data_IF_314283255827
#
_entry.id   IF_314283255827
#
_cell.length_a   1.000
_cell.length_b   1.000
_cell.length_c   1.000
_cell.angle_alpha   90.00
_cell.angle_beta   90.00
_cell.angle_gamma   90.00
#
_symmetry.space_group_name_H-M   'P 1'
#
loop_
_entity.id
_entity.type
_entity.pdbx_description
1 polymer ?
#
# COMPACT_ATOMS: atom_id res chain seq x y z
N UNK A 1 43.77 -37.33 -34.98
CA UNK A 1 42.47 -37.78 -34.40
C UNK A 1 42.15 -37.43 -33.37
N UNK A 2 42.90 -37.86 -32.28
CA UNK A 2 42.95 -37.40 -30.92
C UNK A 2 42.05 -35.58 -30.37
N UNK A 3 42.28 -34.96 -31.05
CA UNK A 3 41.90 -33.16 -30.79
C UNK A 3 40.82 -33.15 -31.40
N UNK A 4 39.89 -34.34 -31.75
CA UNK A 4 38.43 -33.74 -32.54
C UNK A 4 37.63 -34.60 -30.94
N UNK A 5 38.06 -34.90 -30.59
CA UNK A 5 37.05 -36.06 -29.03
C UNK A 5 37.19 -35.04 -28.00
N UNK A 6 38.34 -34.43 -27.73
CA UNK A 6 38.15 -33.12 -26.75
C UNK A 6 37.62 -32.52 -27.10
N UNK A 7 37.05 -31.58 -28.07
CA UNK A 7 35.95 -30.99 -28.49
C UNK A 7 34.77 -30.85 -28.15
N UNK A 8 34.13 -32.39 -28.93
CA UNK A 8 32.89 -32.74 -28.89
C UNK A 8 33.06 -32.82 -26.85
N UNK A 9 33.89 -33.48 -26.03
CA UNK A 9 33.32 -33.56 -24.36
C UNK A 9 33.36 -32.29 -24.17
N UNK A 10 34.36 -31.03 -24.68
CA UNK A 10 34.05 -29.73 -23.81
C UNK A 10 32.63 -29.80 -24.38
N UNK A 11 32.26 -29.51 -25.26
CA UNK A 11 30.56 -28.91 -25.68
C UNK A 11 29.45 -29.48 -24.77
N UNK A 12 29.51 -30.83 -25.08
CA UNK A 12 28.67 -31.74 -24.13
C UNK A 12 28.79 -31.40 -23.01
N UNK A 13 29.74 -31.03 -22.07
CA UNK A 13 29.78 -30.33 -20.79
C UNK A 13 28.93 -28.93 -20.90
N UNK A 14 29.00 -27.96 -21.70
CA UNK A 14 28.61 -26.71 -21.44
C UNK A 14 27.17 -27.08 -21.88
N UNK A 15 26.66 -27.76 -22.27
CA UNK A 15 24.95 -28.19 -22.50
C UNK A 15 24.25 -28.18 -21.28
N UNK A 16 25.20 -28.73 -20.12
CA UNK A 16 24.83 -29.56 -18.48
C UNK A 16 24.31 -27.97 -17.77
N UNK A 17 24.50 -27.33 -17.85
CA UNK A 17 25.05 -25.56 -17.68
C UNK A 17 23.55 -25.01 -17.80
N UNK A 18 22.44 -25.20 -18.21
CA UNK A 18 21.46 -25.05 -18.68
C UNK A 18 20.55 -24.93 -16.74
N UNK A 19 20.62 -23.79 -16.20
CA UNK A 19 20.21 -23.59 -14.99
C UNK A 19 18.94 -23.09 -14.91
N UNK A 20 17.80 -24.42 -15.35
CA UNK A 20 16.31 -23.40 -15.14
C UNK A 20 15.85 -22.82 -13.61
N UNK A 21 16.38 -21.20 -13.48
CA UNK A 21 15.68 -20.64 -12.44
C UNK A 21 14.41 -21.02 -12.36
N UNK A 22 14.00 -21.58 -10.86
CA UNK A 22 13.04 -22.07 -10.82
C UNK A 22 12.20 -20.96 -10.73
N UNK A 23 10.89 -20.52 -11.45
CA UNK A 23 10.56 -19.58 -11.67
C UNK A 23 9.11 -19.40 -10.52
N UNK A 24 8.80 -18.59 -9.90
CA UNK A 24 7.57 -18.96 -8.81
C UNK A 24 6.07 -19.50 -9.20
N UNK A 25 5.80 -20.68 -9.00
CA UNK A 25 4.98 -21.57 -9.10
C UNK A 25 3.98 -21.15 -8.80
N UNK A 26 2.86 -20.30 -9.11
CA UNK A 26 1.33 -19.15 -9.65
C UNK A 26 0.78 -20.31 -9.80
N UNK A 27 -0.32 -20.97 -9.01
CA UNK A 27 -0.65 -22.49 -8.52
C UNK A 27 -2.45 -21.96 -9.33
N UNK A 28 -2.70 -20.89 -9.49
CA UNK A 28 -3.54 -20.45 -10.07
C UNK A 28 -3.62 -18.70 -9.79
N UNK A 29 -3.80 -18.40 -11.25
CA UNK A 29 -4.03 -16.95 -11.59
C UNK A 29 -5.58 -16.36 -10.81
N UNK A 30 -5.94 -15.41 -10.43
CA UNK A 30 -7.06 -15.14 -9.85
C UNK A 30 -8.10 -13.51 -10.78
N UNK A 31 -6.92 -12.70 -10.81
CA UNK A 31 -6.86 -11.32 -11.68
C UNK A 31 -5.28 -11.06 -12.24
N UNK A 32 -5.49 -10.67 -13.14
CA UNK A 32 -4.07 -10.34 -14.39
C UNK A 32 -4.48 -9.10 -14.90
N UNK A 33 -4.18 -8.30 -14.54
CA UNK A 33 -4.36 -6.67 -15.17
C UNK A 33 -3.35 -5.24 -15.01
N UNK A 34 -4.14 -3.74 -16.12
CA UNK A 34 -2.86 -2.87 -15.91
C UNK A 34 -2.45 -2.59 -14.78
N UNK A 35 -3.66 -2.74 -13.71
CA UNK A 35 -3.66 -2.41 -12.47
C UNK A 35 -2.33 -2.90 -11.53
N UNK A 36 -2.41 -4.48 -11.62
CA UNK A 36 -2.40 -5.29 -11.17
C UNK A 36 -2.53 -6.72 -10.81
N UNK A 37 -2.21 -7.50 -10.42
CA UNK A 37 -2.60 -9.12 -10.31
C UNK A 37 -2.75 -10.04 -8.79
N UNK A 38 -3.40 -10.48 -8.63
CA UNK A 38 -3.70 -11.64 -7.44
C UNK A 38 -3.58 -12.83 -7.69
N UNK A 39 -2.85 -13.83 -7.37
CA UNK A 39 -2.51 -15.05 -7.78
C UNK A 39 -2.74 -15.84 -6.42
N UNK A 40 -3.06 -17.33 -6.13
CA UNK A 40 -2.32 -18.15 -5.52
C UNK A 40 -1.42 -18.68 -6.06
N UNK A 41 -0.12 -19.03 -4.97
CA UNK A 41 1.09 -19.25 -5.31
C UNK A 41 1.48 -20.67 -3.92
N UNK A 42 2.27 -21.17 -4.47
CA UNK A 42 3.00 -23.00 -3.11
C UNK A 42 3.62 -21.96 -2.20
N UNK A 43 3.35 -22.26 -0.68
CA UNK A 43 4.19 -21.75 0.03
C UNK A 43 5.84 -22.24 -0.13
N UNK A 44 6.61 -21.66 -0.06
CA UNK A 44 7.99 -22.54 -0.23
C UNK A 44 8.87 -22.59 0.84
N UNK A 45 8.60 -22.37 1.95
CA UNK A 45 8.67 -23.52 2.91
C UNK A 45 7.83 -24.07 3.66
N UNK A 46 7.98 -25.64 3.50
CA UNK A 46 7.39 -27.31 3.97
C UNK A 46 7.05 -27.05 4.95
N UNK A 47 7.69 -25.71 6.35
CA UNK A 47 7.37 -26.02 7.72
C UNK A 47 5.47 -25.36 7.72
N UNK A 48 5.88 -24.51 7.47
CA UNK A 48 4.52 -23.80 7.31
C UNK A 48 3.48 -24.15 6.70
N UNK A 49 1.94 -24.25 7.61
CA UNK A 49 0.99 -24.77 6.91
C UNK A 49 0.20 -23.57 7.20
N UNK A 50 -0.36 -23.01 6.07
CA UNK A 50 -1.58 -21.73 6.66
C UNK A 50 -3.06 -22.04 6.66
N UNK A 51 -3.49 -21.71 7.44
CA UNK A 51 -5.06 -21.89 7.68
C UNK A 51 -6.04 -21.42 6.95
N UNK A 52 -5.75 -21.90 5.80
CA UNK A 52 -6.59 -21.89 5.11
C UNK A 52 -7.23 -22.71 4.59
N UNK A 53 -8.98 -23.07 3.80
CA UNK A 53 -9.29 -21.79 3.54
C UNK A 53 -9.96 -20.95 4.65
N UNK A 54 -9.69 -19.45 4.38
CA UNK A 54 -10.93 -18.33 5.35
C UNK A 54 -11.42 -17.25 4.45
N UNK A 55 -12.90 -17.11 5.53
CA UNK A 55 -13.82 -15.59 4.80
C UNK A 55 -13.42 -14.60 5.68
N UNK A 56 -12.31 -13.79 5.11
CA UNK A 56 -12.26 -12.16 5.66
C UNK A 56 -12.53 -11.17 5.23
N UNK A 57 -13.66 -10.66 5.62
CA UNK A 57 -14.84 -9.81 5.49
C UNK A 57 -13.71 -8.61 4.37
N UNK A 58 -14.23 -8.22 3.10
CA UNK A 58 -13.22 -6.75 2.71
C UNK A 58 -13.13 -5.91 3.09
N UNK A 59 -13.69 -5.27 3.84
CA UNK A 59 -13.64 -4.19 5.16
C UNK A 59 -12.64 -4.10 5.83
N UNK A 60 -12.13 -5.49 6.34
CA UNK A 60 -11.15 -6.15 7.31
C UNK A 60 -10.09 -6.39 6.45
N UNK A 61 -9.85 -6.83 5.24
CA UNK A 61 -8.67 -6.72 4.71
C UNK A 61 -8.97 -4.94 3.82
N UNK A 62 -9.68 -4.33 3.30
CA UNK A 62 -9.08 -3.23 3.44
C UNK A 62 -8.20 -2.28 4.46
N UNK A 63 -8.76 -2.46 5.44
CA UNK A 63 -8.45 -1.84 6.96
C UNK A 63 -7.17 -2.64 7.24
N UNK A 64 -6.56 -3.96 6.96
CA UNK A 64 -5.46 -4.22 7.04
C UNK A 64 -4.33 -3.55 5.65
N UNK A 65 -5.11 -3.52 4.53
CA UNK A 65 -3.82 -2.97 3.74
C UNK A 65 -3.46 -1.43 3.80
N UNK A 66 -4.73 -0.97 4.28
CA UNK A 66 -4.32 0.90 4.64
C UNK A 66 -3.60 0.65 5.78
N UNK A 67 -3.53 0.03 6.76
CA UNK A 67 -3.02 0.08 7.70
C UNK A 67 -1.52 -0.07 7.65
N UNK A 68 -0.99 -1.02 6.38
CA UNK A 68 0.31 -1.09 6.26
C UNK A 68 1.37 0.23 5.83
N UNK A 69 2.25 -0.09 6.88
CA UNK A 69 3.23 1.73 6.11
C UNK A 69 4.95 1.06 6.05
N UNK A 70 5.15 1.92 5.18
CA UNK A 70 6.68 1.97 5.00
C UNK A 70 7.60 3.02 5.59
N UNK A 71 8.51 3.18 6.66
CA UNK A 71 9.44 4.21 7.16
C UNK A 71 10.73 4.09 6.66
N UNK A 72 11.41 4.53 7.27
CA UNK A 72 12.85 4.43 7.49
C UNK A 72 13.58 3.81 8.69
N UNK A 73 14.14 3.11 8.86
CA UNK A 73 14.23 2.11 9.88
C UNK A 73 14.85 2.72 10.56
N UNK A 74 14.61 2.21 12.10
CA UNK A 74 14.44 3.35 13.28
C UNK A 74 15.19 2.65 14.45
N UNK A 75 16.48 2.38 13.83
CA UNK A 75 17.65 2.22 14.72
C UNK A 75 18.39 3.62 15.82
N UNK A 76 18.85 2.78 16.83
CA UNK A 76 19.00 4.30 17.74
C UNK A 76 20.15 5.47 17.55
N UNK A 77 21.06 4.71 16.27
CA UNK A 77 21.74 6.25 16.09
C UNK A 77 21.38 7.05 15.22
N UNK A 78 20.31 5.97 14.21
CA UNK A 78 19.43 7.09 13.29
C UNK A 78 18.69 8.00 14.01
N UNK A 79 18.11 7.69 15.25
CA UNK A 79 17.11 8.64 15.41
C UNK A 79 17.75 9.82 16.32
N UNK A 80 18.90 10.09 16.53
CA UNK A 80 19.70 11.26 16.91
C UNK A 80 20.05 12.41 15.95
N UNK A 81 19.84 11.73 14.14
CA UNK A 81 20.34 12.84 13.15
C UNK A 81 19.43 12.74 12.41
N UNK A 82 18.47 11.68 12.18
CA UNK A 82 17.18 11.61 11.14
C UNK A 82 16.12 12.47 11.14
N UNK A 83 15.66 13.15 10.12
CA UNK A 83 14.16 14.03 10.46
C UNK A 83 13.58 13.13 10.51
N UNK A 84 12.42 13.72 10.70
CA UNK A 84 10.78 12.96 11.78
C UNK A 84 9.99 12.55 10.21
N UNK A 85 11.00 11.76 9.32
CA UNK A 85 10.24 11.55 8.35
C UNK A 85 9.21 10.41 8.70
N UNK A 86 7.63 10.48 8.84
CA UNK A 86 6.81 10.15 8.98
C UNK A 86 6.63 9.05 8.26
N UNK A 87 6.74 7.91 8.44
CA UNK A 87 6.10 6.61 7.86
C UNK A 87 5.07 6.67 6.52
N UNK A 88 4.90 6.43 5.42
CA UNK A 88 4.06 6.50 4.13
C UNK A 88 3.28 5.47 4.19
N UNK A 89 1.90 5.50 3.69
CA UNK A 89 1.12 4.12 3.97
C UNK A 89 1.18 3.26 2.36
N UNK A 90 1.94 2.35 2.63
CA UNK A 90 2.39 1.54 1.08
C UNK A 90 1.65 1.45 0.51
N UNK A 91 -0.12 1.35 0.14
CA UNK A 91 -1.12 1.54 -0.73
C UNK A 91 -2.27 2.46 -0.78
N UNK A 92 -2.52 3.35 -1.92
CA UNK A 92 -3.75 4.32 -1.91
C UNK A 92 -4.74 3.70 -1.91
N UNK A 93 -6.05 4.33 -1.12
CA UNK A 93 -7.44 3.90 -1.60
C UNK A 93 -8.02 3.09 -2.72
N UNK A 94 -7.50 3.50 -3.42
CA UNK A 94 -7.71 3.04 -4.94
C UNK A 94 -6.88 1.60 -5.07
N UNK A 95 -5.63 1.57 -5.03
CA UNK A 95 -4.84 -0.42 -4.55
C UNK A 95 -5.95 -1.04 -3.85
N UNK A 96 -6.24 -0.24 -2.45
CA UNK A 96 -7.24 -1.14 -1.43
C UNK A 96 -8.15 -1.48 -1.99
N UNK A 97 -9.13 -0.80 -2.60
CA UNK A 97 -9.84 -1.00 -3.55
C UNK A 97 -9.92 -1.84 -4.54
N UNK A 98 -8.94 -2.20 -5.12
CA UNK A 98 -8.75 -2.79 -6.15
C UNK A 98 -8.02 -4.41 -5.32
N UNK A 99 -7.33 -4.16 -4.64
CA UNK A 99 -6.57 -5.58 -4.17
C UNK A 99 -7.86 -6.62 -2.99
N UNK A 100 -8.37 -5.34 -1.61
CA UNK A 100 -9.52 -6.38 -0.80
C UNK A 100 -10.39 -7.33 -1.50
N UNK A 101 -11.04 -7.31 -2.41
CA UNK A 101 -12.09 -8.38 -2.98
C UNK A 101 -10.95 -9.05 -3.85
N UNK A 102 -9.94 -9.27 -4.24
CA UNK A 102 -9.53 -10.08 -4.72
C UNK A 102 -8.77 -10.88 -3.69
N UNK A 103 -7.91 -10.02 -2.60
CA UNK A 103 -7.61 -11.03 -1.78
C UNK A 103 -8.80 -11.43 -0.96
N UNK A 104 -9.75 -11.11 -0.63
CA UNK A 104 -10.76 -11.60 0.26
C UNK A 104 -11.49 -12.81 -0.43
N UNK A 105 -11.41 -12.79 -1.78
CA UNK A 105 -11.83 -14.24 -2.61
C UNK A 105 -10.62 -15.33 -2.66
N UNK A 106 -9.43 -14.88 -2.65
CA UNK A 106 -8.09 -15.67 -3.31
C UNK A 106 -7.86 -16.57 -1.49
N UNK A 107 -8.36 -15.72 -0.37
CA UNK A 107 -8.08 -15.98 0.53
C UNK A 107 -9.03 -17.58 1.02
N UNK A 108 -10.48 -17.26 0.92
CA UNK A 108 -11.45 -18.43 0.63
C UNK A 108 -11.22 -19.55 -0.07
N UNK A 109 -10.44 -19.50 -1.45
CA UNK A 109 -10.01 -20.35 -1.92
C UNK A 109 -8.99 -21.26 -2.10
N UNK A 110 -7.71 -20.30 -1.22
CA UNK A 110 -6.63 -21.16 -1.02
C UNK A 110 -6.64 -22.18 -0.14
N UNK A 111 -5.54 -23.50 -0.45
CA UNK A 111 -5.38 -24.56 0.16
C UNK A 111 -4.30 -24.17 1.20
N UNK A 112 -3.86 -25.36 2.49
CA UNK A 112 -3.30 -24.91 3.69
C UNK A 112 -1.50 -24.96 2.90
N UNK A 113 -1.13 -24.92 2.00
CA UNK A 113 -0.37 -25.07 1.17
C UNK A 113 0.26 -24.02 0.31
N UNK A 114 -0.60 -22.92 0.27
CA UNK A 114 -0.81 -22.03 -0.48
C UNK A 114 -0.68 -20.27 0.40
N UNK A 115 -0.27 -19.58 -0.29
CA UNK A 115 -0.21 -18.12 -0.08
C UNK A 115 -0.85 -17.35 -1.20
N UNK A 116 -1.53 -16.47 -0.74
CA UNK A 116 -2.05 -14.89 -1.73
C UNK A 116 -0.76 -14.20 -2.36
N UNK A 117 0.01 -14.12 -3.46
CA UNK A 117 0.52 -13.37 -3.91
C UNK A 117 -0.04 -12.30 -4.67
N UNK A 118 -0.03 -11.06 -4.66
CA UNK A 118 -0.46 -9.63 -4.69
C UNK A 118 0.66 -8.78 -5.62
N UNK A 119 0.02 -7.98 -6.51
CA UNK A 119 0.81 -7.16 -7.50
C UNK A 119 0.60 -6.02 -7.69
N UNK A 120 1.00 -4.29 -7.57
CA UNK A 120 0.19 -3.11 -7.90
C UNK A 120 1.14 -2.75 -8.80
N UNK A 121 0.81 -2.09 -9.81
CA UNK A 121 1.86 -1.22 -11.09
C UNK A 121 1.21 -0.02 -10.99
N UNK A 122 1.96 0.98 -11.26
CA UNK A 122 1.99 1.85 -11.03
C UNK A 122 2.38 3.13 -12.41
N UNK A 123 1.84 3.85 -13.40
CA UNK A 123 2.92 4.16 -14.47
C UNK A 123 2.86 5.58 -14.09
N UNK A 124 3.96 6.28 -13.71
CA UNK A 124 4.12 7.59 -13.04
C UNK A 124 4.94 7.76 -14.49
N UNK A 125 4.40 8.81 -15.21
CA UNK A 125 4.90 9.79 -16.20
C UNK A 125 6.13 10.79 -15.69
N UNK A 126 7.15 10.80 -15.94
CA UNK A 126 8.24 11.72 -14.82
C UNK A 126 8.44 13.04 -16.03
N UNK A 127 7.70 13.52 -15.30
CA UNK A 127 8.28 15.33 -16.13
C UNK A 127 9.46 15.54 -15.85
N UNK A 128 10.61 15.41 -16.75
CA UNK A 128 12.11 15.65 -16.75
C UNK A 128 12.58 16.51 -15.71
N UNK A 129 13.19 16.46 -14.61
CA UNK A 129 13.63 17.05 -14.42
C UNK A 129 15.29 16.62 -14.44
N UNK A 130 16.23 17.67 -15.14
CA UNK A 130 17.51 16.96 -15.85
C UNK A 130 18.70 17.42 -14.45
N UNK A 131 18.20 16.85 -12.94
CA UNK A 131 19.52 16.69 -11.61
C UNK A 131 20.25 16.09 -12.17
N UNK A 132 21.23 16.88 -13.19
CA UNK A 132 22.32 16.26 -13.76
C UNK A 132 22.96 17.46 -14.64
N UNK A 133 22.77 18.61 -13.65
CA UNK A 133 23.80 19.96 -14.83
C UNK A 133 25.47 19.88 -14.44
N UNK A 134 26.10 18.75 -14.72
CA UNK A 134 27.17 18.70 -14.79
C UNK A 134 27.39 19.16 -16.14
N UNK A 135 28.10 19.99 -16.99
CA UNK A 135 28.90 20.45 -17.67
C UNK A 135 29.98 19.63 -18.04
N UNK A 136 30.02 19.05 -19.16
CA UNK A 136 30.94 17.76 -19.08
C UNK A 136 30.03 17.12 -20.93
N UNK A 137 31.14 17.85 -22.03
CA UNK A 137 31.34 17.07 -23.45
C UNK A 137 30.37 15.74 -23.20
N UNK A 138 29.37 15.31 -24.45
CA UNK A 138 29.62 13.77 -24.95
C UNK A 138 28.08 13.04 -24.64
N UNK A 139 27.45 13.34 -23.90
CA UNK A 139 25.98 12.93 -23.39
C UNK A 139 25.39 12.07 -24.70
N UNK A 140 25.58 11.11 -25.41
CA UNK A 140 25.28 10.46 -26.33
C UNK A 140 24.17 9.57 -26.10
N UNK A 141 23.16 9.63 -25.30
CA UNK A 141 22.15 8.76 -24.90
C UNK A 141 21.24 9.74 -24.13
N UNK A 142 19.70 9.83 -24.68
CA UNK A 142 18.81 10.67 -23.99
C UNK A 142 18.16 9.64 -23.08
N UNK A 143 18.14 9.87 -21.73
CA UNK A 143 17.25 9.52 -20.73
C UNK A 143 15.88 9.06 -21.12
N UNK A 144 15.70 7.28 -21.28
CA UNK A 144 14.20 7.07 -21.52
C UNK A 144 13.24 7.71 -21.04
N UNK A 145 12.41 9.00 -21.93
CA UNK A 145 11.49 9.46 -21.31
C UNK A 145 10.08 8.84 -21.79
N UNK A 146 10.18 7.91 -21.61
CA UNK A 146 8.72 6.74 -21.34
C UNK A 146 7.94 6.91 -19.69
N UNK A 147 6.85 6.34 -19.78
CA UNK A 147 5.94 6.45 -18.56
C UNK A 147 6.98 5.71 -17.68
N UNK A 148 7.20 6.11 -16.59
CA UNK A 148 8.32 5.09 -15.78
C UNK A 148 7.40 3.90 -14.86
N UNK A 149 7.44 2.81 -15.02
CA UNK A 149 6.79 1.72 -14.00
C UNK A 149 7.16 1.91 -12.38
N UNK A 150 6.19 1.45 -11.64
CA UNK A 150 6.72 1.66 -10.19
C UNK A 150 5.77 0.21 -9.70
N UNK A 151 6.20 -1.28 -9.47
CA UNK A 151 5.58 -2.50 -8.75
C UNK A 151 5.38 -2.21 -7.29
N UNK A 152 4.43 -2.38 -6.92
CA UNK A 152 4.64 -2.43 -5.34
C UNK A 152 3.93 -4.15 -5.11
N UNK A 153 4.67 -5.15 -4.37
CA UNK A 153 4.18 -6.49 -4.78
C UNK A 153 4.59 -7.38 -3.48
N UNK A 154 4.29 -8.58 -2.87
CA UNK A 154 4.18 -9.28 -1.44
C UNK A 154 3.22 -10.21 -1.95
N UNK A 155 3.99 -10.81 -0.41
CA UNK A 155 2.67 -12.24 -0.06
C UNK A 155 1.81 -12.25 0.95
N UNK A 156 0.93 -12.81 1.38
CA UNK A 156 0.15 -12.76 2.74
C UNK A 156 -0.51 -14.31 2.69
N UNK A 157 -0.59 -15.14 4.05
CA UNK A 157 -1.16 -15.95 4.02
C UNK A 157 -1.74 -16.24 5.71
N UNK A 158 -2.97 -16.66 5.97
CA UNK A 158 -3.27 -16.62 8.02
C UNK A 158 -2.73 -17.90 8.54
N UNK A 159 -2.41 -17.83 9.48
CA UNK A 159 -1.69 -18.77 10.61
C UNK A 159 -2.77 -18.47 12.00
N UNK A 160 -3.01 -19.64 11.89
CA UNK A 160 -4.58 -19.07 13.59
C UNK A 160 -4.89 -18.06 13.43
N UNK A 161 -4.95 -16.70 14.43
CA UNK A 161 -5.64 -16.03 13.83
C UNK A 161 -4.74 -14.44 13.57
N UNK A 162 -4.06 -14.47 13.34
CA UNK A 162 -3.27 -13.78 12.42
C UNK A 162 -3.33 -13.60 11.32
N UNK A 163 -3.01 -12.62 10.15
CA UNK A 163 -2.59 -12.64 8.90
C UNK A 163 -1.16 -12.19 9.01
N UNK A 164 -0.29 -13.02 8.52
CA UNK A 164 1.26 -12.90 8.27
C UNK A 164 1.64 -12.33 6.27
N UNK A 165 1.95 -11.12 6.21
CA UNK A 165 1.97 -10.08 5.15
C UNK A 165 3.73 -9.70 5.03
N UNK A 166 4.04 -10.11 3.39
CA UNK A 166 5.51 -10.24 3.15
C UNK A 166 5.53 -9.19 2.14
N UNK A 167 6.47 -8.05 2.23
CA UNK A 167 6.16 -6.89 1.41
C UNK A 167 7.85 -7.31 0.22
N UNK A 168 7.95 -8.13 -0.98
CA UNK A 168 8.75 -8.18 -1.64
C UNK A 168 9.01 -7.35 -2.41
N UNK A 169 8.15 -5.86 -3.03
CA UNK A 169 8.63 -5.10 -3.57
C UNK A 169 7.76 -3.67 -3.22
N UNK A 170 8.67 -2.72 -2.92
CA UNK A 170 7.78 -1.20 -2.96
C UNK A 170 8.19 -0.41 -3.53
N UNK A 171 7.30 0.17 -4.58
CA UNK A 171 7.57 0.99 -5.74
C UNK A 171 8.84 0.95 -6.15
N UNK A 172 9.05 -0.31 -6.41
CA UNK A 172 10.67 -0.88 -7.06
C UNK A 172 10.10 -0.30 -8.60
N UNK A 173 11.19 -0.10 -9.86
CA UNK A 173 10.75 0.28 -10.62
C UNK A 173 12.04 -0.40 -11.71
N UNK A 174 11.25 -0.72 -12.99
CA UNK A 174 12.50 -1.42 -13.79
C UNK A 174 13.84 -0.96 -14.29
N UNK A 175 14.31 -0.70 -13.59
CA UNK A 175 15.65 0.55 -14.07
C UNK A 175 16.91 -0.19 -14.76
N UNK A 176 17.21 -0.38 -15.67
CA UNK A 176 18.29 -0.17 -16.50
C UNK A 176 19.72 -0.20 -15.44
N UNK A 177 19.97 -0.70 -14.81
CA UNK A 177 21.87 -0.84 -14.46
C UNK A 177 22.33 -0.15 -15.33
N UNK A 178 23.25 0.91 -14.67
CA UNK A 178 24.35 1.29 -15.37
C UNK A 178 25.64 1.30 -15.42
N UNK A 179 25.65 -0.03 -16.60
CA UNK A 179 27.13 -1.09 -16.43
C UNK A 179 28.13 0.26 -17.17
N UNK A 180 27.81 1.04 -17.63
CA UNK A 180 28.88 2.31 -17.62
C UNK A 180 30.56 2.38 -16.86
N UNK A 181 31.46 1.70 -16.86
CA UNK A 181 32.36 1.27 -15.83
C UNK A 181 32.93 2.77 -14.81
N UNK A 182 32.36 3.64 -15.08
CA UNK A 182 32.58 5.03 -13.64
C UNK A 182 32.99 4.41 -12.26
N UNK A 183 33.36 5.21 -11.50
CA UNK A 183 33.77 5.04 -10.04
C UNK A 183 32.50 5.45 -9.30
N UNK A 184 31.79 6.45 -9.78
CA UNK A 184 30.12 6.65 -8.92
C UNK A 184 29.00 5.10 -9.40
N UNK A 185 29.41 4.09 -8.89
CA UNK A 185 28.78 3.20 -8.87
C UNK A 185 27.10 2.85 -7.93
N UNK A 186 26.13 3.30 -8.89
CA UNK A 186 24.89 3.07 -8.18
C UNK A 186 24.39 2.10 -7.79
N UNK A 187 24.84 1.15 -6.81
CA UNK A 187 23.96 -0.02 -6.61
C UNK A 187 22.20 -0.05 -6.93
N UNK A 188 22.09 -0.79 -7.70
CA UNK A 188 20.42 -0.95 -7.91
C UNK A 188 19.74 -1.66 -6.48
N UNK A 189 18.68 -1.16 -6.32
CA UNK A 189 17.89 -1.47 -5.63
C UNK A 189 16.85 -2.30 -5.98
N UNK A 190 17.10 -3.82 -5.91
CA UNK A 190 16.34 -4.71 -6.84
C UNK A 190 14.87 -4.60 -5.93
N UNK A 191 14.44 -4.41 -4.83
CA UNK A 191 12.99 -4.32 -4.01
C UNK A 191 12.61 -2.99 -3.73
N UNK A 192 13.06 -1.96 -3.97
CA UNK A 192 13.02 -0.60 -3.27
C UNK A 192 12.48 -0.72 -1.96
N UNK A 193 13.09 -1.77 -1.35
CA UNK A 193 12.92 -1.94 0.42
C UNK A 193 14.85 -2.00 1.11
N UNK A 194 15.90 -1.55 0.29
CA UNK A 194 16.61 -1.83 1.45
C UNK A 194 16.79 -0.92 2.78
N UNK A 195 16.79 0.66 2.31
CA UNK A 195 16.57 1.59 3.27
C UNK A 195 14.89 1.20 4.11
N UNK A 196 14.09 0.67 3.97
CA UNK A 196 12.82 0.66 4.54
C UNK A 196 12.68 -0.38 5.34
N UNK A 197 11.78 -0.14 6.61
CA UNK A 197 11.69 -0.68 7.78
C UNK A 197 9.83 -0.92 7.13
N UNK A 198 8.98 -1.71 7.61
CA UNK A 198 7.36 -2.07 7.39
C UNK A 198 6.73 -2.05 9.40
N UNK A 199 5.95 -1.62 8.73
CA UNK A 199 5.25 -1.27 10.36
C UNK A 199 3.89 -1.20 9.83
N UNK A 200 2.94 -1.68 10.89
CA UNK A 200 1.37 -2.23 10.87
C UNK A 200 0.67 -0.86 12.08
N UNK A 201 0.21 0.24 11.59
CA UNK A 201 -0.73 0.69 11.92
C UNK A 201 -2.62 0.23 12.27
N UNK A 202 -3.50 0.06 12.72
CA UNK A 202 -2.86 0.77 14.92
C UNK A 202 -2.20 -0.80 15.34
N UNK A 203 -1.04 0.08 15.81
CA UNK A 203 0.27 -0.88 16.09
C UNK A 203 -0.91 -2.35 17.23
N UNK A 204 -1.72 -2.08 18.07
CA UNK A 204 -2.23 -2.78 18.83
C UNK A 204 -2.58 -4.00 18.21
N UNK A 205 -3.13 -4.16 16.98
CA UNK A 205 -3.24 -4.98 15.85
C UNK A 205 -1.58 -5.76 15.37
N UNK A 206 -0.58 -5.02 15.56
CA UNK A 206 0.50 -5.93 15.43
C UNK A 206 0.60 -6.55 16.67
N UNK A 207 1.33 -8.06 16.72
CA UNK A 207 2.15 -8.90 16.89
C UNK A 207 3.29 -8.43 17.20
N UNK A 208 3.98 -9.05 18.15
CA UNK A 208 5.45 -8.32 18.91
C UNK A 208 6.81 -8.58 17.77
N UNK A 209 7.84 -7.91 17.43
CA UNK A 209 8.89 -8.60 16.37
C UNK A 209 9.32 -10.11 16.49
N UNK A 210 9.38 -10.49 17.74
CA UNK A 210 9.72 -12.13 18.07
C UNK A 210 9.02 -12.76 16.83
N UNK A 211 7.79 -12.16 16.08
CA UNK A 211 7.16 -13.12 15.53
C UNK A 211 7.47 -12.77 13.90
N UNK A 212 7.90 -11.55 13.97
CA UNK A 212 8.69 -10.96 12.43
C UNK A 212 10.32 -11.95 12.04
N UNK A 213 10.29 -12.34 11.12
CA UNK A 213 11.27 -12.77 9.97
C UNK A 213 11.95 -11.98 9.99
N UNK A 214 13.74 -12.15 9.84
CA UNK A 214 14.61 -10.92 9.74
C UNK A 214 15.29 -10.40 8.70
N UNK A 215 13.85 -10.23 7.92
CA UNK A 215 13.78 -9.16 6.47
C UNK A 215 13.48 -7.47 6.48
N UNK A 216 12.71 -7.33 7.50
CA UNK A 216 12.33 -6.30 7.94
C UNK A 216 10.95 -5.73 7.59
N UNK A 217 10.31 -7.04 6.62
CA UNK A 217 9.35 -6.46 5.54
C UNK A 217 8.51 -7.42 6.04
N UNK A 218 8.53 -8.24 6.74
CA UNK A 218 7.61 -9.08 6.86
C UNK A 218 6.59 -8.56 8.54
N UNK A 219 5.48 -8.67 8.52
CA UNK A 219 4.36 -8.33 9.59
C UNK A 219 3.68 -8.94 9.88
N UNK A 220 2.72 -9.21 10.91
CA UNK A 220 1.98 -10.17 11.52
C UNK A 220 0.98 -9.97 12.42
N UNK A 221 -0.52 -9.94 11.91
CA UNK A 221 -0.91 -8.99 12.14
C UNK A 221 -2.42 -9.74 12.49
N UNK A 222 -3.07 -9.39 13.84
CA UNK A 222 -3.90 -9.99 14.61
C UNK A 222 -5.20 -9.41 13.80
N UNK A 223 -5.86 -10.30 12.76
CA UNK A 223 -7.15 -9.29 12.39
C UNK A 223 -8.44 -9.69 13.57
N UNK A 224 -8.11 -10.36 14.35
CA UNK A 224 -9.28 -10.24 15.35
C UNK A 224 -9.59 -9.01 15.93
N UNK A 225 -8.26 -9.03 16.24
CA UNK A 225 -8.36 -7.99 17.39
C UNK A 225 -8.92 -6.52 16.51
N UNK A 226 -8.16 -6.28 15.12
CA UNK A 226 -8.31 -5.31 14.33
C UNK A 226 -9.53 -5.72 13.66
N UNK A 227 -10.51 -6.21 14.34
CA UNK A 227 -12.05 -6.30 13.20
C UNK A 227 -13.01 -6.05 14.88
N UNK A 228 -12.80 -6.26 16.08
CA UNK A 228 -12.91 -5.95 17.75
C UNK A 228 -12.50 -4.28 17.86
N UNK A 229 -11.79 -3.78 17.37
CA UNK A 229 -11.44 -2.80 17.32
C UNK A 229 -12.25 -1.40 16.34
N UNK A 230 -12.53 -2.22 15.38
CA UNK A 230 -13.37 -1.42 14.47
C UNK A 230 -14.96 -1.25 14.82
N UNK A 231 -15.33 -2.53 15.36
CA UNK A 231 -16.67 -2.70 15.82
C UNK A 231 -17.30 -1.58 17.65
N UNK A 232 -15.90 -1.32 17.93
CA UNK A 232 -16.15 -0.60 19.12
C UNK A 232 -15.78 1.08 18.57
N UNK A 233 -15.07 1.12 17.34
CA UNK A 233 -15.09 2.60 16.87
C UNK A 233 -16.60 3.33 15.97
N UNK A 234 -17.24 1.94 15.84
CA UNK A 234 -18.49 2.59 15.24
C UNK A 234 -19.67 2.47 16.13
N UNK A 235 -19.25 1.66 17.14
CA UNK A 235 -20.14 2.30 18.34
C UNK A 235 -19.97 3.18 19.46
N UNK A 236 -18.70 3.95 19.66
CA UNK A 236 -18.21 5.44 20.05
C UNK A 236 -18.99 6.01 18.82
N UNK A 237 -18.78 6.18 17.62
CA UNK A 237 -19.70 7.34 16.95
C UNK A 237 -20.79 7.37 16.60
N UNK A 238 -21.67 6.57 17.50
CA UNK A 238 -22.89 6.43 16.95
C UNK A 238 -23.47 7.14 18.53
N UNK A 239 -22.92 7.29 19.84
CA UNK A 239 -23.31 7.36 20.90
C UNK A 239 -22.83 9.08 21.26
N UNK A 240 -22.18 9.61 20.33
CA UNK A 240 -22.26 11.43 20.73
C UNK A 240 -23.40 12.00 20.81
N UNK A 241 -23.62 12.54 21.70
CA UNK A 241 -24.83 13.20 22.46
C UNK A 241 -25.22 14.48 21.85
N UNK A 242 -26.04 14.98 21.52
CA UNK A 242 -26.72 16.14 20.78
C UNK A 242 -26.47 16.86 21.79
N UNK A 243 -25.00 17.74 22.12
CA UNK A 243 -25.58 18.40 23.15
C UNK A 243 -26.26 19.80 23.57
N UNK A 244 -27.54 20.02 23.53
CA UNK A 244 -28.38 20.61 23.01
C UNK A 244 -27.92 22.11 23.82
N UNK A 245 -27.76 23.41 23.33
CA UNK A 245 -27.58 24.41 23.89
C UNK A 245 -29.02 25.40 24.34
N UNK A 246 -29.51 25.07 26.29
CA UNK A 246 -30.01 25.90 26.88
C UNK A 246 -29.51 25.99 28.63
N UNK A 247 -28.89 26.97 28.81
CA UNK A 247 -29.59 27.52 30.34
C UNK A 247 -29.10 28.61 30.46
N UNK A 248 -29.76 29.45 31.33
CA UNK A 248 -29.43 30.94 31.04
C UNK A 248 -28.58 31.00 32.55
N UNK A 249 -28.30 32.63 32.71
CA UNK A 249 -27.66 33.06 34.04
C UNK A 249 -28.45 33.66 34.71
N UNK A 250 -27.86 33.88 36.17
CA UNK A 250 -27.60 34.46 37.53
C UNK A 250 -27.22 33.71 38.44
N UNK A 251 -26.50 34.57 39.76
CA UNK A 251 -26.39 35.60 39.60
C UNK A 251 -24.56 35.71 40.81
N UNK A 252 -24.71 37.32 40.44
CA UNK A 252 -24.05 37.93 41.62
C UNK A 252 -23.21 37.07 43.14
N UNK A 253 -21.79 37.18 42.92
CA UNK A 253 -20.99 38.12 44.06
C UNK A 253 -19.68 38.75 43.93
N UNK A 254 -19.74 40.18 43.54
CA UNK A 254 -18.32 40.52 43.53
C UNK A 254 -18.49 41.83 43.71
N UNK A 255 -17.25 42.55 44.70
CA UNK A 255 -17.29 44.20 45.05
C UNK A 255 -15.95 44.74 45.34
N UNK A 256 -15.56 45.95 45.97
CA UNK A 256 -15.24 46.53 44.73
C UNK A 256 -14.16 46.87 44.96
N UNK A 257 -13.22 47.63 43.81
CA UNK A 257 -12.80 48.89 44.10
C UNK A 257 -12.39 49.38 42.36
N UNK A 258 -12.23 50.73 42.52
CA UNK A 258 -11.42 52.02 41.36
C UNK A 258 -10.85 51.77 39.94
N UNK A 259 -10.61 52.58 39.05
CA UNK A 259 -11.61 53.68 38.60
C UNK A 259 -11.04 53.97 37.34
N UNK A 260 -11.75 54.85 36.67
CA UNK A 260 -12.19 55.74 36.07
C UNK A 260 -12.53 56.82 34.87
N UNK A 261 -13.60 57.11 34.40
CA UNK A 261 -13.70 57.63 33.22
C UNK A 261 -13.34 56.72 31.89
N UNK A 262 -14.40 56.89 30.90
CA UNK A 262 -14.92 57.96 30.12
C UNK A 262 -15.64 56.98 28.67
N UNK A 263 -17.18 57.78 28.29
CA UNK A 263 -17.61 57.94 26.95
C UNK A 263 -17.70 56.54 26.33
N UNK A 264 -18.95 55.98 26.13
CA UNK A 264 -20.29 56.30 25.44
C UNK A 264 -19.81 55.76 24.14
N UNK A 265 -20.52 54.82 23.49
CA UNK A 265 -21.59 55.47 22.12
C UNK A 265 -22.26 54.09 21.23
N UNK A 266 -23.52 53.90 20.99
CA UNK A 266 -24.48 53.22 20.19
C UNK A 266 -24.09 51.38 19.89
N UNK A 267 -24.81 50.93 20.13
CA UNK A 267 -26.55 50.13 19.58
C UNK A 267 -26.54 49.65 18.30
N UNK A 268 -26.79 48.53 17.91
CA UNK A 268 -27.85 47.64 17.43
C UNK A 268 -27.31 47.01 16.19
N UNK A 269 -27.80 46.55 15.75
CA UNK A 269 -27.76 45.32 14.52
C UNK A 269 -28.34 45.76 13.24
N UNK A 270 -28.14 45.20 12.22
CA UNK A 270 -29.02 44.92 10.75
C UNK A 270 -29.25 43.04 10.47
N UNK A 271 -30.44 42.59 10.52
CA UNK A 271 -30.46 41.51 10.51
C UNK A 271 -31.44 41.25 9.64
N UNK A 272 -31.07 40.44 8.14
CA UNK A 272 -31.94 40.33 7.25
C UNK A 272 -31.54 38.63 6.85
N UNK A 273 -32.87 38.42 6.78
CA UNK A 273 -33.16 36.69 6.45
C UNK A 273 -33.39 36.87 4.44
N UNK A 274 -33.50 35.94 3.86
CA UNK A 274 -34.22 35.38 2.53
C UNK A 274 -33.03 35.46 0.87
N UNK A 275 -33.50 34.20 0.37
CA UNK A 275 -34.19 33.12 0.23
C UNK A 275 -33.66 31.69 0.34
N UNK A 276 -34.35 30.48 -0.29
CA UNK A 276 -34.07 29.83 -1.05
C UNK A 276 -34.03 29.28 -2.62
N UNK A 277 -33.56 29.02 -3.16
CA UNK A 277 -34.05 28.46 -4.50
C UNK A 277 -33.92 27.08 -4.81
N UNK A 278 -35.35 26.29 -5.12
CA UNK A 278 -35.15 24.63 -5.27
C UNK A 278 -35.30 24.66 -6.87
N UNK A 279 -34.90 23.80 -7.29
CA UNK A 279 -35.08 23.35 -8.53
C UNK A 279 -35.03 21.84 -8.93
N UNK A 280 -36.19 21.18 -9.02
CA UNK A 280 -35.95 19.65 -9.80
C UNK A 280 -35.54 19.66 -11.05
N UNK A 281 -35.37 18.00 -11.34
CA UNK A 281 -35.15 17.67 -13.30
C UNK A 281 -34.61 16.38 -12.99
N UNK A 282 -36.14 15.73 -13.83
CA UNK A 282 -36.06 14.30 -14.07
C UNK A 282 -36.70 14.44 -15.44
N UNK A 283 -36.40 13.80 -16.15
CA UNK A 283 -36.98 12.71 -16.92
C UNK A 283 -36.30 12.11 -18.57
N UNK A 284 -36.48 10.92 -18.19
CA UNK A 284 -35.92 10.22 -19.65
C UNK A 284 -34.68 10.17 -20.18
N UNK A 285 -34.01 8.82 -21.35
CA UNK A 285 -34.66 7.80 -21.43
C UNK A 285 -34.10 6.64 -22.06
N UNK A 286 -34.77 5.34 -22.41
CA UNK A 286 -34.33 4.60 -22.95
C UNK A 286 -32.96 3.73 -23.15
N UNK A 287 -33.53 2.28 -23.15
CA UNK A 287 -31.73 1.55 -22.63
C UNK A 287 -31.79 1.15 -24.53
N UNK A 288 -30.52 0.68 -24.97
CA UNK A 288 -30.17 0.48 -26.41
C UNK A 288 -29.83 -1.35 -26.27
N UNK A 289 -30.86 -2.13 -27.11
CA UNK A 289 -30.66 -3.63 -27.72
C UNK A 289 -29.78 -3.53 -28.91
N UNK A 290 -28.49 -4.51 -28.77
CA UNK A 290 -27.51 -4.64 -29.73
C UNK A 290 -27.73 -6.57 -29.53
N UNK A 291 -28.23 -6.49 -31.06
CA UNK A 291 -28.27 -7.85 -31.42
C UNK A 291 -27.67 -8.70 -32.32
N UNK A 292 -26.50 -9.41 -32.81
CA UNK A 292 -26.17 -10.17 -33.59
C UNK A 292 -25.55 -11.23 -33.30
N UNK A 293 -25.10 -12.10 -33.86
CA UNK A 293 -25.88 -13.37 -35.18
C UNK A 293 -25.34 -14.22 -34.97
N UNK A 294 -26.30 -15.45 -35.33
CA UNK A 294 -25.29 -16.81 -35.09
C UNK A 294 -25.37 -16.90 -36.68
N UNK A 295 -24.23 -17.31 -37.39
CA UNK A 295 -24.19 -18.15 -39.03
C UNK A 295 -22.84 -18.62 -38.91
N UNK A 296 -23.16 -20.09 -39.44
CA UNK A 296 -21.78 -21.16 -39.73
C UNK A 296 -20.81 -20.97 -39.34
#
# INVERSE_FOLDING_TARGET
>A
MALVHTAAIISAFMALLVSCVPTPHRDVILHEGPQGGVYLERISDRNIQATHPIKLDRSLVARILNGVQAGEPRTAVKTLFASDAKPERVFSDEDTAFLAPLITSALSQATADQQVRFQVIHLVSSIAHPSGGGAGVGSSAALSAGPQKKTTAGTLYAHGLSLHFTLSEYRHRDMKANTIGGPNRYYPDPTGLQDREVQFAPHSASRPDSYKQSDGATLVIDYERLAKQSQAELATSVTAPAATAMSAPASASQEPRAETEDRRIIMLPVLLRLSQVSRTGRLLETPMRCSHSKTW
#
